data_IF_543727129050
#
_entry.id   IF_543727129050
#
_cell.length_a   1.000
_cell.length_b   1.000
_cell.length_c   1.000
_cell.angle_alpha   90.00
_cell.angle_beta   90.00
_cell.angle_gamma   90.00
#
_symmetry.space_group_name_H-M   'P 1'
#
loop_
_entity.id
_entity.type
_entity.pdbx_description
1 polymer ?
#
# COMPACT_ATOMS: atom_id res chain seq x y z
N UNK A 1 -43.15 -30.61 9.08
CA UNK A 1 -42.58 -29.86 7.93
C UNK A 1 -42.09 -28.58 8.03
N UNK A 2 -40.46 -29.06 8.57
CA UNK A 2 -39.68 -27.88 9.16
C UNK A 2 -39.07 -27.41 7.88
N UNK A 3 -39.89 -25.69 7.58
CA UNK A 3 -39.58 -24.89 6.58
C UNK A 3 -37.85 -24.74 7.31
N UNK A 4 -36.97 -25.20 6.30
CA UNK A 4 -35.30 -24.20 6.38
C UNK A 4 -35.89 -23.18 5.91
N UNK A 5 -35.61 -21.93 6.92
CA UNK A 5 -35.25 -20.89 7.02
C UNK A 5 -33.91 -20.66 6.29
N UNK A 6 -33.69 -20.10 4.88
CA UNK A 6 -32.53 -20.32 4.45
C UNK A 6 -31.96 -19.00 4.89
N UNK A 7 -31.24 -18.88 5.96
CA UNK A 7 -30.86 -17.65 6.77
C UNK A 7 -30.27 -16.77 5.20
N UNK A 8 -30.70 -15.62 4.67
CA UNK A 8 -29.75 -14.27 4.43
C UNK A 8 -28.50 -14.53 4.89
N UNK A 9 -27.22 -15.12 4.09
CA UNK A 9 -26.52 -14.96 4.35
C UNK A 9 -26.10 -12.88 4.30
N UNK A 10 -24.67 -12.72 5.24
CA UNK A 10 -25.14 -11.32 5.67
C UNK A 10 -24.05 -10.83 4.49
N UNK A 11 -23.93 -10.16 3.88
CA UNK A 11 -22.73 -9.53 3.23
C UNK A 11 -22.16 -9.45 3.98
N UNK A 12 -20.86 -8.99 4.29
CA UNK A 12 -19.44 -8.51 4.85
C UNK A 12 -19.08 -7.45 3.93
N UNK A 13 -18.36 -6.67 5.09
CA UNK A 13 -17.53 -5.39 4.22
C UNK A 13 -16.60 -5.41 4.93
N UNK A 14 -15.42 -5.57 3.92
CA UNK A 14 -13.87 -5.33 4.50
C UNK A 14 -13.08 -4.37 3.56
N UNK A 15 -12.46 -3.73 5.05
CA UNK A 15 -12.03 -2.13 4.48
C UNK A 15 -10.49 -1.94 4.79
N UNK A 16 -10.15 -1.19 3.66
CA UNK A 16 -8.47 -0.78 4.06
C UNK A 16 -8.42 0.42 4.25
N UNK A 17 -8.18 1.10 4.86
CA UNK A 17 -8.38 2.67 4.60
C UNK A 17 -6.65 3.14 5.37
N UNK A 18 -6.89 4.78 5.21
CA UNK A 18 -6.17 5.57 5.21
C UNK A 18 -4.76 5.01 4.45
N UNK A 19 -4.85 4.24 3.21
CA UNK A 19 -3.86 4.03 2.31
C UNK A 19 -2.88 2.76 2.75
N UNK A 20 -3.80 2.26 3.78
CA UNK A 20 -3.03 0.66 4.21
C UNK A 20 -2.28 -0.19 2.82
N UNK A 21 -3.18 -0.11 2.10
CA UNK A 21 -2.92 -0.99 0.99
C UNK A 21 -1.51 -0.67 0.07
N UNK A 22 -1.56 1.18 0.44
CA UNK A 22 -0.09 1.42 -0.27
C UNK A 22 1.21 1.15 0.74
N UNK A 23 0.97 0.64 1.67
CA UNK A 23 2.53 0.21 2.52
C UNK A 23 2.86 -1.06 2.38
N UNK A 24 2.50 -1.46 1.45
CA UNK A 24 2.21 -3.76 1.34
C UNK A 24 3.45 -3.09 -0.02
N UNK A 25 4.41 -4.50 0.06
CA UNK A 25 5.27 -4.63 -0.88
C UNK A 25 4.83 -5.16 -2.01
N UNK A 26 4.07 -6.43 -1.64
CA UNK A 26 3.13 -7.06 -3.00
C UNK A 26 1.36 -7.18 -2.87
N UNK A 27 0.93 -6.08 -3.50
CA UNK A 27 -0.44 -5.84 -3.25
C UNK A 27 -1.31 -6.83 -3.81
N UNK A 28 -0.92 -7.37 -4.76
CA UNK A 28 -2.01 -8.43 -5.28
C UNK A 28 -1.59 -10.15 -4.63
N UNK A 29 -0.58 -9.82 -4.57
CA UNK A 29 -0.38 -11.56 -3.67
C UNK A 29 -1.10 -11.49 -2.35
N UNK A 30 -1.29 -10.20 -1.52
CA UNK A 30 -1.73 -9.86 0.20
C UNK A 30 -3.36 -9.82 -0.32
N UNK A 31 -3.93 -9.77 -1.40
CA UNK A 31 -5.13 -9.28 -1.62
C UNK A 31 -5.97 -10.50 -2.16
N UNK A 32 -5.33 -11.17 -2.75
CA UNK A 32 -5.14 -13.06 -3.37
C UNK A 32 -5.53 -13.67 -1.97
N UNK A 33 -4.31 -13.43 -0.93
CA UNK A 33 -4.07 -14.15 -0.05
C UNK A 33 -4.90 -13.79 0.86
N UNK A 34 -5.40 -12.73 1.46
CA UNK A 34 -6.46 -11.99 2.51
C UNK A 34 -7.42 -12.15 1.90
N UNK A 35 -8.07 -12.41 1.04
CA UNK A 35 -9.50 -12.32 0.39
C UNK A 35 -9.63 -13.72 -0.42
N UNK A 36 -9.03 -14.73 0.20
CA UNK A 36 -9.26 -15.84 0.04
C UNK A 36 -10.81 -16.59 0.62
N UNK A 37 -10.77 -15.84 1.53
CA UNK A 37 -11.79 -16.17 2.51
C UNK A 37 -13.69 -15.59 1.85
N UNK A 38 -13.32 -14.29 1.13
CA UNK A 38 -14.36 -13.37 0.67
C UNK A 38 -15.16 -14.21 -0.70
N UNK A 39 -16.34 -14.26 -0.38
CA UNK A 39 -17.72 -15.43 -1.08
C UNK A 39 -18.21 -14.26 -1.86
N UNK A 40 -18.79 -14.27 -2.98
CA UNK A 40 -19.79 -13.98 -3.78
C UNK A 40 -20.93 -12.59 -3.10
N UNK A 41 -20.70 -11.82 -3.78
CA UNK A 41 -21.64 -10.56 -2.97
C UNK A 41 -21.23 -9.71 -2.02
N UNK A 42 -20.04 -10.43 -1.26
CA UNK A 42 -18.79 -9.56 -0.16
C UNK A 42 -18.60 -8.63 -0.47
N UNK A 43 -18.20 -7.36 0.00
CA UNK A 43 -17.74 -6.15 -0.35
C UNK A 43 -16.04 -5.36 -0.10
N UNK A 44 -15.99 -5.08 -0.34
CA UNK A 44 -14.17 -4.24 -0.16
C UNK A 44 -14.55 -2.79 -0.21
N UNK A 45 -13.71 -1.98 0.10
CA UNK A 45 -13.49 -0.89 0.33
C UNK A 45 -12.18 -0.18 0.28
N UNK A 46 -11.90 0.49 -0.30
CA UNK A 46 -10.04 0.64 -0.48
C UNK A 46 -10.44 2.13 -0.77
N UNK A 47 -9.44 2.70 0.40
CA UNK A 47 -8.93 3.95 0.55
C UNK A 47 -7.26 4.12 0.19
N UNK A 48 -7.16 4.65 -1.22
CA UNK A 48 -5.73 4.53 -1.91
C UNK A 48 -5.31 6.03 -2.72
N UNK A 49 -4.18 6.07 -2.54
CA UNK A 49 -3.57 7.51 -3.04
C UNK A 49 -3.12 6.82 -4.71
N UNK A 50 -3.65 8.27 -5.51
CA UNK A 50 -3.78 7.89 -6.84
C UNK A 50 -2.16 8.84 -6.59
N UNK A 51 -2.14 8.29 -8.65
CA UNK A 51 -0.70 9.10 -9.27
C UNK A 51 -1.41 10.22 -9.58
N UNK A 52 -1.09 11.54 -9.08
CA UNK A 52 -1.86 12.83 -9.72
C UNK A 52 -0.76 13.45 -10.92
N UNK A 53 0.01 13.09 -11.74
CA UNK A 53 1.13 13.36 -12.32
C UNK A 53 1.98 12.18 -13.33
N UNK A 54 2.78 12.15 -14.50
CA UNK A 54 3.64 11.24 -14.50
C UNK A 54 4.87 11.58 -13.78
N UNK A 55 5.18 10.63 -13.10
CA UNK A 55 5.74 10.18 -12.01
C UNK A 55 7.80 11.05 -12.67
N UNK A 56 7.40 12.58 -12.25
CA UNK A 56 8.82 13.17 -12.12
C UNK A 56 9.46 12.92 -11.48
N UNK A 57 10.63 11.67 -11.43
CA UNK A 57 11.20 10.94 -10.22
C UNK A 57 12.35 12.16 -9.90
N UNK A 58 12.96 12.89 -10.16
CA UNK A 58 14.04 13.45 -9.95
C UNK A 58 13.68 14.60 -8.80
N UNK A 59 12.44 15.42 -9.59
CA UNK A 59 11.65 16.37 -8.72
C UNK A 59 11.14 16.17 -7.71
N UNK A 60 9.84 14.61 -7.52
CA UNK A 60 9.46 14.41 -6.21
C UNK A 60 10.59 14.02 -5.44
N UNK A 61 11.74 13.37 -5.52
CA UNK A 61 12.84 13.18 -4.80
C UNK A 61 13.26 14.13 -3.86
N UNK A 62 13.23 15.08 -4.64
CA UNK A 62 14.29 16.37 -4.12
C UNK A 62 13.16 17.05 -3.57
N UNK A 63 12.05 17.34 -3.46
CA UNK A 63 11.11 17.89 -2.44
C UNK A 63 10.69 16.69 -1.73
N UNK A 64 10.82 15.57 -1.18
CA UNK A 64 10.72 15.14 -0.34
C UNK A 64 11.78 14.78 0.73
N UNK A 65 13.14 14.92 0.03
CA UNK A 65 13.91 14.77 1.00
C UNK A 65 14.45 16.13 1.71
N UNK A 66 13.73 17.50 0.74
CA UNK A 66 14.16 18.87 2.01
C UNK A 66 12.82 18.82 2.98
N UNK A 67 12.02 17.63 2.94
CA UNK A 67 10.76 17.34 3.76
C UNK A 67 11.37 16.66 5.06
N UNK A 68 12.25 16.28 5.02
CA UNK A 68 12.87 15.32 6.19
C UNK A 68 14.62 16.30 6.38
N UNK A 69 14.77 17.41 5.26
CA UNK A 69 16.15 17.97 6.01
C UNK A 69 15.68 19.36 7.31
N UNK A 70 14.66 19.45 7.76
CA UNK A 70 14.43 20.07 8.39
C UNK A 70 12.94 20.75 8.02
N UNK A 71 11.80 20.02 7.11
CA UNK A 71 10.78 20.50 7.00
C UNK A 71 9.97 19.66 7.84
N UNK A 72 8.47 19.82 7.39
CA UNK A 72 7.34 18.86 7.98
C UNK A 72 7.64 17.57 8.80
N UNK A 73 8.10 16.97 7.91
CA UNK A 73 8.83 15.54 8.44
C UNK A 73 10.14 15.25 9.13
N UNK A 74 10.61 16.42 9.59
CA UNK A 74 11.84 16.10 10.10
C UNK A 74 11.07 15.83 11.92
N UNK A 75 9.99 15.58 12.66
CA UNK A 75 9.44 14.67 13.26
C UNK A 75 9.54 13.06 13.39
N UNK A 76 9.13 12.92 12.06
CA UNK A 76 8.97 11.60 11.35
C UNK A 76 10.24 10.86 11.16
N UNK A 77 11.21 11.68 11.08
CA UNK A 77 12.82 11.28 11.18
C UNK A 77 12.98 10.62 12.55
N UNK A 78 12.30 11.45 13.47
CA UNK A 78 13.09 11.58 15.08
C UNK A 78 12.16 9.98 15.47
N UNK A 79 11.01 10.29 14.70
CA UNK A 79 10.04 8.93 15.11
C UNK A 79 10.14 7.61 14.60
N UNK A 80 10.55 7.18 13.41
CA UNK A 80 11.02 6.42 12.43
C UNK A 80 12.51 5.92 13.07
N UNK A 81 13.49 7.02 13.49
CA UNK A 81 15.16 6.31 13.42
C UNK A 81 14.83 6.08 15.03
N UNK A 82 13.97 6.25 16.06
CA UNK A 82 13.79 6.00 17.35
C UNK A 82 13.70 4.45 17.55
N UNK A 83 13.44 3.08 17.00
CA UNK A 83 13.64 2.19 16.64
C UNK A 83 14.98 1.39 16.50
N UNK A 84 15.58 2.29 15.23
CA UNK A 84 17.53 2.35 15.14
C UNK A 84 18.04 2.66 16.52
N UNK A 85 18.25 3.80 16.78
CA UNK A 85 18.71 4.33 18.59
C UNK A 85 18.75 2.95 19.06
N UNK A 86 17.49 2.69 19.40
CA UNK A 86 16.88 1.64 20.77
C UNK A 86 17.67 0.57 20.24
N UNK A 87 17.67 -0.17 19.05
CA UNK A 87 18.22 -1.88 19.24
C UNK A 87 18.99 -2.04 18.55
N UNK A 88 19.55 -1.07 17.74
CA UNK A 88 21.27 -0.75 16.81
C UNK A 88 22.40 -0.49 18.13
N UNK A 89 23.11 -1.54 18.50
CA UNK A 89 24.45 -0.86 18.81
C UNK A 89 25.52 -0.46 18.11
N UNK A 90 26.03 0.75 18.56
CA UNK A 90 27.22 1.16 18.37
C UNK A 90 26.62 2.18 17.22
N UNK A 91 25.65 2.56 16.81
CA UNK A 91 24.97 3.84 15.86
C UNK A 91 25.82 4.80 15.70
N UNK A 92 26.40 5.23 15.11
CA UNK A 92 27.58 6.57 14.76
C UNK A 92 26.26 7.70 14.19
N UNK A 93 25.73 7.50 13.28
CA UNK A 93 24.70 8.42 11.96
C UNK A 93 23.48 7.23 11.74
N UNK A 94 22.80 8.38 11.51
CA UNK A 94 21.44 7.74 10.95
C UNK A 94 21.22 8.61 9.54
N UNK A 95 21.29 8.13 8.18
CA UNK A 95 20.74 9.18 7.56
C UNK A 95 19.92 8.93 6.49
N UNK A 96 18.36 9.48 6.82
CA UNK A 96 17.40 9.18 5.82
C UNK A 96 17.40 9.86 4.48
N UNK A 97 16.45 9.22 3.35
CA UNK A 97 16.67 9.40 2.00
C UNK A 97 15.09 8.56 1.34
N UNK A 98 14.62 9.38 0.42
CA UNK A 98 13.35 8.52 -0.16
C UNK A 98 13.94 7.57 -1.68
N UNK A 99 13.84 6.51 -1.97
CA UNK A 99 14.06 5.74 -3.02
C UNK A 99 12.23 5.51 -3.27
N UNK A 100 12.45 5.95 -4.89
CA UNK A 100 11.73 5.55 -5.85
C UNK A 100 11.44 4.40 -6.29
N UNK A 101 10.72 3.69 -6.31
CA UNK A 101 10.67 1.95 -7.19
C UNK A 101 9.54 2.49 -7.84
N UNK A 102 10.06 1.91 -9.37
CA UNK A 102 9.06 1.99 -10.34
C UNK A 102 8.26 1.27 -11.07
N UNK A 103 9.25 -0.07 -10.36
CA UNK A 103 8.75 -1.53 -10.92
C UNK A 103 7.68 -2.16 -10.12
N UNK A 104 6.25 -1.45 -10.16
CA UNK A 104 5.37 -2.23 -8.56
C UNK A 104 4.46 -3.40 -9.42
N UNK A 105 4.14 -4.02 -8.49
CA UNK A 105 3.33 -5.11 -8.86
C UNK A 105 2.16 -4.59 -9.62
N UNK A 106 1.32 -3.30 -8.98
CA UNK A 106 0.46 -3.30 -9.92
C UNK A 106 1.04 -1.95 -11.21
N UNK A 107 0.44 -2.36 -12.46
CA UNK A 107 1.23 -1.40 -13.60
C UNK A 107 0.89 -0.19 -13.36
N UNK A 108 1.87 0.64 -13.74
CA UNK A 108 1.63 1.74 -14.06
C UNK A 108 1.14 2.59 -12.42
N UNK A 109 1.61 2.17 -11.63
CA UNK A 109 1.82 2.53 -9.59
C UNK A 109 3.65 2.74 -9.81
N UNK A 110 3.55 3.00 -8.96
CA UNK A 110 4.91 4.04 -8.45
C UNK A 110 5.06 3.71 -6.77
N UNK A 111 6.10 3.66 -6.27
CA UNK A 111 6.19 3.65 -4.77
C UNK A 111 7.55 4.23 -4.25
N UNK A 112 7.01 4.95 -2.93
CA UNK A 112 8.15 6.05 -2.54
C UNK A 112 8.71 4.95 -0.88
N UNK A 113 10.06 4.66 -1.40
CA UNK A 113 10.42 4.13 0.38
C UNK A 113 10.87 5.00 1.41
N UNK A 114 11.05 5.51 2.55
CA UNK A 114 11.44 6.05 3.41
C UNK A 114 12.59 4.90 3.42
N UNK A 115 14.13 5.31 3.57
CA UNK A 115 15.08 4.12 3.57
C UNK A 115 15.93 4.93 4.64
N UNK A 116 16.25 4.21 5.68
CA UNK A 116 17.37 5.23 6.82
C UNK A 116 18.71 4.08 6.67
N UNK A 117 19.41 4.83 6.24
CA UNK A 117 21.01 3.90 6.31
C UNK A 117 21.76 4.33 7.45
N UNK A 118 22.16 2.77 7.91
CA UNK A 118 22.52 2.92 9.31
C UNK A 118 23.79 3.20 9.26
N UNK A 119 25.14 4.35 10.29
CA UNK A 119 26.25 4.16 9.93
C UNK A 119 26.86 3.51 11.57
N UNK A 120 27.87 2.84 11.40
CA UNK A 120 28.40 1.99 12.35
C UNK A 120 30.21 2.10 12.08
N UNK A 121 30.46 2.25 13.54
CA UNK A 121 32.21 1.95 13.37
C UNK A 121 33.13 0.97 13.14
N UNK A 122 31.94 -0.64 13.21
CA UNK A 122 32.25 -1.59 13.24
C UNK A 122 31.68 -2.49 11.67
N UNK A 123 30.70 -1.95 10.92
CA UNK A 123 29.88 -2.72 10.14
C UNK A 123 29.78 -1.86 8.54
N UNK A 124 29.44 -2.50 7.67
CA UNK A 124 29.19 -1.64 6.35
C UNK A 124 28.41 -1.10 6.59
N UNK A 125 27.59 -0.66 6.32
CA UNK A 125 26.38 0.97 5.81
C UNK A 125 25.32 -0.52 5.92
N UNK A 126 24.46 0.19 6.29
CA UNK A 126 22.99 -0.89 6.22
C UNK A 126 22.09 0.00 5.99
N UNK A 127 21.54 -0.06 4.97
CA UNK A 127 20.28 0.38 4.38
C UNK A 127 19.11 -0.49 5.01
N UNK A 128 17.96 0.14 5.32
CA UNK A 128 16.85 -0.25 6.13
C UNK A 128 15.57 0.26 5.56
N UNK A 129 14.97 -0.50 4.15
CA UNK A 129 13.51 0.21 4.39
C UNK A 129 12.78 0.35 5.29
N UNK A 130 12.08 1.70 6.12
CA UNK A 130 11.08 1.80 7.15
C UNK A 130 9.75 1.58 6.80
N UNK A 131 9.28 1.83 5.83
CA UNK A 131 7.87 2.22 5.20
C UNK A 131 7.79 1.90 3.91
N UNK A 132 7.00 2.02 3.24
CA UNK A 132 6.73 1.64 1.61
C UNK A 132 5.33 2.91 1.31
N UNK A 133 5.43 3.55 0.87
CA UNK A 133 4.36 4.49 0.39
C UNK A 133 3.95 4.43 -1.39
N UNK A 134 2.48 3.38 -1.58
CA UNK A 134 2.38 2.65 -2.97
C UNK A 134 1.70 4.56 -3.30
N UNK A 135 1.60 4.44 -4.66
CA UNK A 135 0.30 5.18 -5.71
C UNK A 135 -0.35 4.65 -6.75
N UNK A 136 -1.46 4.71 -7.08
CA UNK A 136 -1.77 3.93 -7.82
C UNK A 136 -2.02 4.51 -9.33
N UNK A 137 -2.19 3.80 -9.98
CA UNK A 137 -3.49 4.76 -11.47
C UNK A 137 -4.28 3.95 -11.20
N UNK A 138 -5.37 4.54 -11.18
CA UNK A 138 -7.02 4.01 -10.32
C UNK A 138 -7.38 3.07 -11.46
N UNK A 139 -6.86 3.00 -12.90
CA UNK A 139 -7.80 2.03 -14.00
C UNK A 139 -6.74 0.62 -13.97
N UNK A 140 -5.07 0.70 -13.91
CA UNK A 140 -4.52 -0.69 -13.55
C UNK A 140 -5.21 -1.08 -12.19
N UNK A 141 -5.15 -0.45 -11.00
CA UNK A 141 -5.35 -1.44 -9.45
C UNK A 141 -7.24 -1.82 -10.08
N UNK A 142 -8.38 -1.58 -10.60
CA UNK A 142 -9.20 -1.44 -10.96
C UNK A 142 -9.32 -2.93 -12.05
N UNK A 143 -8.67 -2.88 -12.95
CA UNK A 143 -8.13 -4.38 -13.71
C UNK A 143 -7.50 -5.33 -12.85
N UNK A 144 -6.48 -4.94 -12.15
CA UNK A 144 -5.62 -5.89 -10.71
C UNK A 144 -6.74 -6.61 -10.16
N UNK A 145 -7.56 -5.74 -9.63
CA UNK A 145 -8.61 -6.15 -8.79
C UNK A 145 -9.60 -7.02 -9.68
N UNK A 146 -10.23 -6.87 -10.81
CA UNK A 146 -11.04 -7.45 -11.80
C UNK A 146 -10.69 -8.65 -11.78
N UNK A 147 -9.11 -8.97 -12.20
CA UNK A 147 -8.64 -9.97 -12.44
C UNK A 147 -8.69 -10.91 -11.23
N UNK A 148 -8.62 -10.14 -9.94
CA UNK A 148 -8.84 -10.97 -8.62
C UNK A 148 -10.27 -11.37 -8.65
N UNK A 149 -11.29 -10.76 -9.05
CA UNK A 149 -12.64 -11.53 -9.17
C UNK A 149 -13.46 -10.53 -8.15
N UNK A 150 -12.93 -9.04 -8.54
CA UNK A 150 -13.75 -7.69 -7.68
C UNK A 150 -14.65 -7.12 -8.96
N UNK A 151 -15.45 -6.45 -8.79
CA UNK A 151 -15.82 -5.69 -9.75
C UNK A 151 -16.40 -4.50 -9.45
N UNK A 152 -15.52 -3.25 -9.70
CA UNK A 152 -15.74 -1.52 -8.91
C UNK A 152 -16.99 -1.99 -9.25
N UNK A 153 -17.51 -0.59 -8.06
CA UNK A 153 -19.21 -0.06 -8.16
C UNK A 153 -19.53 1.25 -8.03
N UNK A 154 -18.08 1.71 -7.32
CA UNK A 154 -18.09 2.98 -7.06
C UNK A 154 -16.72 3.46 -6.66
N UNK A 155 -16.38 4.90 -7.21
CA UNK A 155 -15.20 5.64 -6.81
C UNK A 155 -15.55 7.00 -6.44
N UNK A 156 -15.10 7.54 -5.99
CA UNK A 156 -14.80 9.22 -4.98
C UNK A 156 -13.44 9.02 -4.96
N UNK A 157 -13.25 10.28 -5.27
CA UNK A 157 -11.75 11.05 -5.20
C UNK A 157 -12.00 12.06 -4.40
N UNK A 158 -11.18 12.39 -3.33
CA UNK A 158 -10.84 13.38 -2.83
C UNK A 158 -9.68 13.99 -2.02
N UNK A 159 -9.16 15.01 -1.88
CA UNK A 159 -8.05 15.77 -1.79
C UNK A 159 -7.35 15.91 -2.78
N UNK A 160 -7.51 15.45 -4.10
CA UNK A 160 -6.85 15.50 -5.24
C UNK A 160 -5.93 14.28 -5.51
N UNK A 161 -6.05 13.96 -4.29
CA UNK A 161 -4.44 12.78 -4.45
C UNK A 161 -4.81 11.25 -3.87
N UNK A 162 -6.07 11.52 -3.63
CA UNK A 162 -7.22 9.96 -3.02
C UNK A 162 -8.35 9.53 -3.22
N UNK A 163 -8.70 8.29 -3.21
CA UNK A 163 -9.79 7.83 -4.20
C UNK A 163 -10.02 6.81 -3.12
N UNK A 164 -11.56 6.97 -2.02
CA UNK A 164 -11.96 5.80 -1.98
C UNK A 164 -12.93 4.75 -3.24
N UNK A 165 -12.83 3.73 -2.95
CA UNK A 165 -13.46 2.58 -3.95
C UNK A 165 -14.06 1.81 -3.29
N UNK A 166 -14.93 1.13 -3.88
CA UNK A 166 -16.28 -0.08 -3.48
C UNK A 166 -15.90 -0.66 -4.57
N UNK A 167 -15.88 -2.51 -4.27
CA UNK A 167 -15.80 -2.99 -4.98
C UNK A 167 -16.43 -4.38 -4.34
N UNK A 168 -17.43 -5.13 -5.67
CA UNK A 168 -18.15 -6.62 -4.84
C UNK A 168 -17.11 -7.69 -5.54
N UNK A 169 -17.22 -8.77 -5.05
CA UNK A 169 -17.19 -9.75 -5.35
C UNK A 169 -17.63 -10.57 -5.99
N UNK A 170 -17.12 -11.23 -7.33
CA UNK A 170 -18.16 -11.70 -8.54
C UNK A 170 -18.09 -13.20 -7.83
N UNK A 171 -19.38 -13.59 -8.12
CA UNK A 171 -20.37 -15.12 -7.86
C UNK A 171 -19.28 -16.44 -8.59
N UNK A 172 -18.66 -15.99 -9.60
CA UNK A 172 -17.81 -17.15 -10.10
C UNK A 172 -16.30 -16.72 -10.53
N UNK A 173 -15.56 -16.14 -9.73
CA UNK A 173 -14.32 -16.26 -9.30
C UNK A 173 -13.76 -17.17 -8.69
N UNK A 174 -14.28 -18.54 -8.75
CA UNK A 174 -13.30 -19.71 -7.98
C UNK A 174 -11.50 -19.62 -8.67
N UNK A 175 -10.82 -19.50 -7.91
CA UNK A 175 -9.36 -19.28 -7.82
C UNK A 175 -8.81 -20.37 -8.54
N UNK A 176 -8.41 -20.39 -9.70
CA UNK A 176 -7.73 -21.44 -10.45
C UNK A 176 -6.85 -21.75 -9.40
N UNK A 177 -6.94 -22.66 -8.77
CA UNK A 177 -5.65 -23.78 -8.26
C UNK A 177 -4.35 -23.57 -8.84
N UNK A 178 -3.62 -22.36 -9.22
CA UNK A 178 -2.42 -22.50 -9.90
C UNK A 178 -1.29 -23.52 -9.03
N UNK A 179 -1.39 -24.44 -10.17
CA UNK A 179 -0.14 -25.47 -10.19
C UNK A 179 1.18 -24.81 -9.94
#
# INVERSE_FOLDING_TARGET
>A
LYRSRTRRRSRRLFTMLGGTLAHLDHEPRFLRQTLLACEADDLLLLDVPLVSAPCNEPMQIKTRDRLFDGGVLAPYATWLGGPIWRHCKEVERVDFHWHLETRCPVPGSYALHAVATVKSSRSADRPFSLFRFGRYDPKKLAECLSELGWNELAAVSYGGEHSLRLYRKRADATPEAGQ
#
